data_IF_974844915972
#
_entry.id   IF_974844915972
#
_cell.length_a   1.000
_cell.length_b   1.000
_cell.length_c   1.000
_cell.angle_alpha   90.00
_cell.angle_beta   90.00
_cell.angle_gamma   90.00
#
_symmetry.space_group_name_H-M   'P 1'
#
loop_
_entity.id
_entity.type
_entity.pdbx_description
1 polymer ?
#
# COMPACT_ATOMS: atom_id res chain seq x y z
N UNK A 1 0.86 -10.26 -8.92
CA UNK A 1 1.49 -10.44 -7.69
C UNK A 1 0.49 -11.71 -7.28
N UNK A 2 1.15 -12.97 -7.66
CA UNK A 2 0.48 -14.24 -7.06
C UNK A 2 1.43 -15.01 -6.21
N UNK A 3 0.52 -16.37 -5.87
CA UNK A 3 0.41 -17.04 -4.82
C UNK A 3 2.35 -17.88 -4.87
N UNK A 4 2.64 -18.11 -6.02
CA UNK A 4 4.02 -18.60 -6.39
C UNK A 4 5.15 -17.48 -6.12
N UNK A 5 4.70 -16.19 -6.08
CA UNK A 5 5.59 -15.29 -5.47
C UNK A 5 5.66 -15.22 -4.13
N UNK A 6 4.56 -15.48 -3.05
CA UNK A 6 4.56 -15.50 -2.11
C UNK A 6 5.23 -17.03 -1.76
N UNK A 7 5.27 -18.08 -2.07
CA UNK A 7 5.86 -19.20 -1.50
C UNK A 7 7.04 -19.61 -1.91
N UNK A 8 7.61 -18.47 -2.76
CA UNK A 8 9.08 -18.07 -2.89
C UNK A 8 9.15 -17.53 -2.25
N UNK A 9 8.68 -16.43 -1.10
CA UNK A 9 9.30 -15.68 -0.13
C UNK A 9 9.53 -16.26 1.31
N UNK A 10 8.33 -17.21 1.18
CA UNK A 10 8.03 -18.04 2.39
C UNK A 10 9.03 -19.25 2.15
N UNK A 11 9.68 -20.10 1.20
CA UNK A 11 11.08 -20.64 1.12
C UNK A 11 12.01 -20.04 1.52
N UNK A 12 12.44 -18.83 1.30
CA UNK A 12 13.62 -18.32 1.60
C UNK A 12 13.81 -17.94 2.97
N UNK A 13 12.44 -17.71 3.39
CA UNK A 13 12.43 -17.12 4.78
C UNK A 13 12.67 -18.91 5.49
N UNK A 14 12.01 -19.91 5.64
CA UNK A 14 12.14 -20.84 6.16
C UNK A 14 13.86 -21.37 5.93
N UNK A 15 14.42 -21.43 4.94
CA UNK A 15 15.52 -21.99 4.57
C UNK A 15 16.95 -21.09 5.71
N UNK A 16 16.57 -19.47 5.74
CA UNK A 16 17.22 -18.87 6.95
C UNK A 16 16.71 -19.42 7.71
N UNK A 17 15.84 -19.21 8.37
CA UNK A 17 15.54 -19.89 10.07
C UNK A 17 16.05 -21.65 9.97
N UNK A 18 16.02 -22.04 9.07
CA UNK A 18 16.51 -23.81 9.49
C UNK A 18 18.24 -23.35 9.37
N UNK A 19 18.78 -22.43 8.49
CA UNK A 19 19.84 -22.09 8.67
C UNK A 19 20.68 -21.56 9.72
N UNK A 20 19.67 -20.68 11.09
CA UNK A 20 19.62 -20.73 12.46
C UNK A 20 20.43 -18.82 12.09
N UNK A 21 20.10 -17.91 10.92
CA UNK A 21 20.52 -16.77 10.58
C UNK A 21 19.09 -15.76 11.79
N UNK A 22 18.36 -16.10 12.00
CA UNK A 22 17.40 -15.19 12.52
C UNK A 22 16.37 -16.38 13.49
N UNK A 23 15.75 -16.16 14.90
CA UNK A 23 14.91 -16.76 15.64
C UNK A 23 13.88 -16.37 15.41
N UNK A 24 13.19 -15.18 14.85
CA UNK A 24 11.77 -14.69 15.09
C UNK A 24 11.71 -13.82 13.50
N UNK A 25 10.72 -13.79 13.13
CA UNK A 25 10.21 -13.19 11.84
C UNK A 25 9.16 -12.62 12.03
N UNK A 26 9.20 -11.15 11.76
CA UNK A 26 8.14 -9.96 11.97
C UNK A 26 7.74 -9.55 10.36
N UNK A 27 6.63 -9.65 9.79
CA UNK A 27 6.14 -9.44 8.43
C UNK A 27 5.64 -8.03 9.39
N UNK A 28 5.93 -6.76 8.35
CA UNK A 28 5.41 -5.58 8.36
C UNK A 28 4.73 -4.89 6.85
N UNK A 29 3.42 -4.77 7.24
CA UNK A 29 2.96 -4.56 6.24
C UNK A 29 1.74 -3.39 6.69
N UNK A 30 0.87 -2.52 5.50
CA UNK A 30 -0.22 -1.89 5.69
C UNK A 30 -1.29 -2.64 5.47
N UNK A 31 -1.97 -2.59 6.51
CA UNK A 31 -3.67 -3.35 6.78
C UNK A 31 -4.33 -2.36 6.31
N UNK A 32 -5.58 -2.69 5.03
CA UNK A 32 -6.25 -2.48 4.51
C UNK A 32 -7.42 -2.06 5.71
N UNK A 33 -7.42 -1.10 5.95
CA UNK A 33 -9.13 -0.50 6.65
C UNK A 33 -9.86 0.13 5.51
N UNK A 34 -9.31 1.57 4.71
CA UNK A 34 -10.44 1.78 4.03
C UNK A 34 -9.61 3.32 2.96
N UNK A 35 -9.72 3.51 1.77
CA UNK A 35 -9.15 4.01 0.83
C UNK A 35 -8.26 5.11 1.72
N UNK A 36 -8.80 5.44 2.53
CA UNK A 36 -8.39 6.62 3.42
C UNK A 36 -7.75 6.28 4.35
N UNK A 37 -7.80 5.56 5.31
CA UNK A 37 -6.83 4.71 6.14
C UNK A 37 -6.18 3.25 5.71
N UNK A 38 -4.75 3.50 5.96
CA UNK A 38 -3.84 2.84 5.84
C UNK A 38 -3.36 1.94 6.91
N UNK A 39 -3.28 1.26 8.03
CA UNK A 39 -2.63 0.71 9.13
C UNK A 39 -1.55 -0.03 8.65
N UNK A 40 -0.02 0.74 8.92
CA UNK A 40 0.78 -0.22 9.40
C UNK A 40 0.90 -0.99 10.29
N UNK A 41 0.80 -2.47 10.06
CA UNK A 41 1.28 -4.05 11.28
C UNK A 41 1.97 -4.40 10.99
N UNK A 42 2.64 -4.75 12.21
CA UNK A 42 3.28 -5.35 12.39
C UNK A 42 3.03 -7.11 12.91
N UNK A 43 2.94 -8.08 11.61
CA UNK A 43 2.60 -9.43 11.89
C UNK A 43 3.83 -10.22 12.27
N UNK A 44 3.96 -10.86 13.69
CA UNK A 44 4.92 -11.95 13.84
C UNK A 44 4.54 -13.15 13.45
N UNK A 45 5.35 -13.87 12.60
CA UNK A 45 4.73 -15.24 11.23
C UNK A 45 5.80 -16.16 11.94
N UNK A 46 6.87 -16.08 12.42
CA UNK A 46 8.05 -16.99 13.34
C UNK A 46 8.15 -16.16 14.40
N UNK A 47 7.92 -17.22 15.15
CA UNK A 47 7.50 -18.30 15.59
C UNK A 47 5.91 -18.16 15.91
N UNK A 48 5.05 -18.94 15.25
CA UNK A 48 3.55 -19.28 15.34
C UNK A 48 3.08 -19.04 16.75
N UNK A 49 2.49 -17.71 17.04
CA UNK A 49 1.89 -17.34 18.52
C UNK A 49 0.39 -17.62 17.94
N UNK A 50 0.51 -18.94 18.59
CA UNK A 50 -1.56 -19.98 18.72
C UNK A 50 -2.09 -18.81 19.86
N UNK A 51 -3.03 -17.80 19.40
CA UNK A 51 -4.04 -17.65 20.07
C UNK A 51 -4.99 -18.01 20.87
N UNK A 52 -5.16 -18.52 22.10
CA UNK A 52 -5.95 -19.15 23.12
C UNK A 52 -7.13 -19.21 22.71
N UNK A 53 -8.03 -19.89 22.06
CA UNK A 53 -9.33 -20.41 21.61
C UNK A 53 -9.95 -19.50 22.31
N UNK A 54 -10.90 -18.78 21.22
CA UNK A 54 -12.07 -18.19 22.24
C UNK A 54 -12.97 -18.82 23.42
N UNK A 55 -13.22 -18.29 23.85
CA UNK A 55 -14.26 -18.94 25.17
C UNK A 55 -15.94 -19.61 24.71
N UNK A 56 -15.66 -19.63 23.43
CA UNK A 56 -16.99 -19.99 22.86
C UNK A 56 -16.93 -20.68 21.93
N UNK A 57 -15.34 -21.43 21.56
CA UNK A 57 -15.01 -22.74 20.51
C UNK A 57 -15.58 -23.63 21.43
N UNK A 58 -17.02 -24.66 20.39
CA UNK A 58 -17.29 -26.20 20.37
C UNK A 58 -16.61 -26.61 21.17
N UNK A 59 -17.08 -27.95 21.92
CA UNK A 59 -15.98 -29.22 21.86
C UNK A 59 -15.32 -29.30 20.89
N UNK A 60 -14.00 -29.82 21.17
CA UNK A 60 -12.60 -30.04 20.00
C UNK A 60 -13.11 -31.60 19.60
N UNK A 61 -14.03 -31.36 18.35
CA UNK A 61 -13.97 -32.41 17.38
C UNK A 61 -12.65 -33.64 17.62
N UNK A 62 -12.69 -34.49 17.86
CA UNK A 62 -11.15 -35.54 17.73
C UNK A 62 -10.95 -35.62 16.27
N UNK A 63 -10.68 -35.24 15.42
CA UNK A 63 -9.83 -35.98 14.00
C UNK A 63 -9.34 -37.53 14.16
N UNK A 64 -9.58 -38.52 13.43
CA UNK A 64 -8.72 -39.11 13.13
C UNK A 64 -7.74 -38.98 11.69
N UNK A 65 -6.24 -38.85 12.10
CA UNK A 65 -4.88 -38.22 11.65
C UNK A 65 -4.50 -39.65 11.08
N UNK A 66 -4.56 -39.66 9.21
CA UNK A 66 -3.34 -40.38 8.55
C UNK A 66 -2.88 -39.68 7.47
N UNK A 67 -1.35 -39.77 7.47
CA UNK A 67 -0.45 -41.23 8.54
C UNK A 67 -0.13 -40.87 9.63
N UNK A 68 0.59 -39.29 10.53
CA UNK A 68 0.53 -39.13 11.78
C UNK A 68 0.08 -37.58 11.62
N UNK A 69 -0.11 -36.88 12.90
CA UNK A 69 0.09 -35.64 13.29
C UNK A 69 0.83 -34.42 13.12
N UNK A 70 2.34 -35.21 13.62
CA UNK A 70 3.33 -34.55 12.89
C UNK A 70 4.13 -34.40 11.58
N UNK A 71 3.52 -35.12 11.01
CA UNK A 71 4.03 -35.42 9.79
C UNK A 71 2.68 -34.30 8.49
N UNK A 72 1.58 -33.89 9.41
CA UNK A 72 0.70 -33.31 8.50
C UNK A 72 1.27 -31.96 8.74
N UNK A 73 1.37 -31.75 10.12
CA UNK A 73 1.56 -30.72 10.63
C UNK A 73 3.04 -29.65 9.83
N UNK A 74 3.54 -31.05 9.78
CA UNK A 74 5.44 -30.61 8.74
C UNK A 74 4.83 -30.01 7.43
N UNK A 75 3.87 -30.46 7.05
CA UNK A 75 3.24 -30.09 6.07
C UNK A 75 2.59 -28.61 5.46
N UNK A 76 1.62 -28.52 6.88
CA UNK A 76 0.73 -27.60 6.55
C UNK A 76 1.42 -26.26 7.37
N UNK A 77 2.67 -26.46 8.09
CA UNK A 77 3.52 -25.16 8.55
C UNK A 77 3.92 -24.19 7.51
N UNK A 78 4.77 -24.80 6.78
CA UNK A 78 5.20 -23.78 5.22
C UNK A 78 4.40 -23.38 4.46
N UNK A 79 3.07 -24.21 4.51
CA UNK A 79 2.13 -23.73 3.57
C UNK A 79 1.39 -22.54 3.89
N UNK A 80 1.30 -22.42 5.71
CA UNK A 80 1.13 -21.49 6.03
C UNK A 80 1.21 -19.98 6.37
N UNK A 81 2.57 -20.03 6.51
CA UNK A 81 3.41 -18.90 6.07
C UNK A 81 3.33 -18.55 4.85
N UNK A 82 3.13 -19.31 3.63
CA UNK A 82 2.75 -18.92 2.65
C UNK A 82 1.65 -17.80 1.92
N UNK A 83 0.74 -18.50 2.94
CA UNK A 83 -0.60 -18.22 3.07
C UNK A 83 -0.86 -16.31 3.69
N UNK A 84 -0.06 -16.38 4.53
CA UNK A 84 -0.25 -15.44 5.86
C UNK A 84 0.72 -14.50 4.82
N UNK A 85 1.96 -14.78 4.31
CA UNK A 85 2.73 -13.77 3.49
C UNK A 85 2.06 -13.29 2.02
N UNK A 86 1.15 -14.37 1.72
CA UNK A 86 0.50 -14.06 0.63
C UNK A 86 -0.82 -12.88 0.66
N UNK A 87 -1.31 -13.24 1.87
CA UNK A 87 -2.35 -12.08 2.49
C UNK A 87 -1.87 -11.23 2.76
N UNK A 88 -0.89 -10.87 3.30
CA UNK A 88 -0.89 -9.43 3.74
C UNK A 88 0.02 -9.09 2.40
N UNK A 89 0.84 -9.56 1.47
CA UNK A 89 1.28 -9.15 -0.13
C UNK A 89 -0.25 -8.40 -0.35
N UNK A 90 -1.27 -9.12 -0.76
CA UNK A 90 -2.59 -8.66 -1.03
C UNK A 90 -2.91 -7.18 -0.18
N UNK A 91 -3.45 -7.35 0.77
CA UNK A 91 -3.68 -5.86 1.59
C UNK A 91 -2.31 -5.28 1.44
N UNK A 92 -1.26 -5.49 1.57
CA UNK A 92 -0.59 -4.10 1.51
C UNK A 92 -0.89 -3.69 -0.11
N UNK A 93 -0.79 -4.26 -1.24
CA UNK A 93 -1.53 -3.36 -2.24
C UNK A 93 -2.20 -2.96 -2.70
N UNK A 94 -3.57 -3.81 -2.06
CA UNK A 94 -5.07 -2.93 -1.67
C UNK A 94 -4.36 -1.51 -1.20
N UNK A 95 -3.74 -1.31 -0.26
CA UNK A 95 -3.37 -0.11 0.93
C UNK A 95 -2.60 0.55 -0.16
N UNK A 96 -1.61 -0.22 -0.99
CA UNK A 96 -1.14 0.94 -2.02
C UNK A 96 -1.99 1.89 -2.82
N UNK A 97 -2.91 0.92 -3.40
CA UNK A 97 -3.69 1.88 -4.47
C UNK A 97 -4.67 2.24 -3.70
N UNK A 98 -5.41 2.13 -2.46
CA UNK A 98 -6.03 3.40 -1.89
C UNK A 98 -5.76 4.24 -1.71
N UNK A 99 -4.00 4.52 -0.99
CA UNK A 99 -3.65 5.48 -0.12
C UNK A 99 -2.69 6.08 -2.03
N UNK A 100 -2.40 5.44 -3.06
CA UNK A 100 -2.75 6.45 -4.18
C UNK A 100 -3.72 7.26 -4.98
N UNK A 101 -4.79 6.34 -4.62
CA UNK A 101 -5.87 7.24 -5.48
C UNK A 101 -6.49 8.88 -4.18
N UNK A 102 -6.10 8.85 -3.69
CA UNK A 102 -6.35 9.64 -2.39
C UNK A 102 -5.23 10.35 -2.52
N UNK A 103 -3.78 10.06 -2.45
CA UNK A 103 -2.68 11.26 -3.14
C UNK A 103 -2.99 12.26 -4.54
N UNK A 104 -3.70 11.52 -5.48
CA UNK A 104 -3.71 11.68 -7.08
C UNK A 104 -4.91 12.54 -6.93
N UNK A 105 -6.04 12.12 -6.11
CA UNK A 105 -6.84 13.31 -6.17
C UNK A 105 -6.46 14.31 -5.26
N UNK A 106 -6.06 14.94 -4.11
CA UNK A 106 -4.95 15.87 -3.54
C UNK A 106 -4.11 16.11 -4.66
N UNK A 107 -3.94 16.00 -5.39
CA UNK A 107 -2.78 16.81 -6.19
C UNK A 107 -3.73 16.94 -7.38
N UNK A 108 -4.31 16.30 -8.09
CA UNK A 108 -5.44 16.91 -9.09
C UNK A 108 -6.35 18.23 -8.68
N UNK A 109 -6.82 17.97 -7.20
CA UNK A 109 -7.32 19.65 -7.30
C UNK A 109 -6.13 20.60 -6.65
N UNK A 110 -5.17 20.33 -6.02
CA UNK A 110 -3.58 21.49 -6.17
C UNK A 110 -3.48 21.98 -7.30
N UNK A 111 -3.02 20.89 -8.23
CA UNK A 111 -3.28 21.49 -9.55
C UNK A 111 -4.13 22.53 -10.10
N UNK A 112 -5.68 22.07 -10.03
CA UNK A 112 -6.52 23.10 -10.49
C UNK A 112 -6.46 24.41 -10.04
N UNK A 113 -6.24 24.27 -8.43
CA UNK A 113 -6.10 25.05 -7.66
C UNK A 113 -5.01 26.32 -8.50
N UNK A 114 -3.87 25.75 -8.78
CA UNK A 114 -2.67 26.45 -9.73
C UNK A 114 -3.18 26.68 -11.08
N UNK A 115 -3.73 26.00 -11.63
CA UNK A 115 -4.29 26.40 -12.97
C UNK A 115 -5.00 27.88 -12.58
N UNK A 116 -6.19 28.09 -11.74
CA UNK A 116 -7.06 29.28 -11.66
C UNK A 116 -5.92 30.37 -11.42
N UNK A 117 -5.17 29.95 -10.63
CA UNK A 117 -3.96 31.57 -10.17
C UNK A 117 -3.13 32.03 -10.99
N UNK A 118 -2.75 31.02 -12.26
CA UNK A 118 -2.07 31.04 -13.25
C UNK A 118 -2.59 32.06 -13.94
N UNK A 119 -4.55 31.71 -14.72
CA UNK A 119 -5.23 32.10 -15.44
C UNK A 119 -5.48 33.51 -14.92
N UNK A 120 -5.24 33.70 -13.73
CA UNK A 120 -5.67 34.91 -13.47
C UNK A 120 -4.20 36.04 -13.39
N UNK A 121 -2.96 35.26 -13.53
CA UNK A 121 -1.64 36.51 -14.14
C UNK A 121 -2.06 36.46 -15.12
N UNK A 122 -1.83 35.33 -15.84
CA UNK A 122 -2.07 35.71 -17.42
C UNK A 122 -3.60 36.41 -17.79
N UNK A 123 -4.76 36.50 -17.91
CA UNK A 123 -5.04 37.74 -17.96
C UNK A 123 -4.97 39.13 -17.39
N UNK A 124 -4.15 39.42 -16.42
CA UNK A 124 -3.63 40.44 -16.07
C UNK A 124 -2.73 41.00 -16.95
N UNK A 125 -1.70 40.31 -17.23
CA UNK A 125 -0.68 40.36 -18.06
C UNK A 125 -0.94 40.20 -19.56
N UNK A 126 -2.28 39.93 -20.08
CA UNK A 126 -2.87 39.93 -20.87
C UNK A 126 -3.09 41.40 -21.57
N UNK A 127 -4.20 42.05 -20.36
CA UNK A 127 -4.52 43.27 -20.32
C UNK A 127 -3.55 44.26 -20.01
N UNK A 128 -2.94 43.99 -19.31
CA UNK A 128 -1.27 45.16 -19.10
C UNK A 128 -0.24 45.11 -20.39
N UNK A 129 -0.25 44.24 -21.34
CA UNK A 129 0.07 44.31 -22.85
C UNK A 129 -0.76 44.96 -23.71
N UNK A 130 -1.92 44.57 -23.87
CA UNK A 130 -2.58 45.24 -24.67
C UNK A 130 -2.62 46.88 -24.41
N UNK A 131 -2.96 47.35 -23.58
CA UNK A 131 -2.73 48.89 -23.11
C UNK A 131 -1.89 49.15 -23.24
N UNK A 132 -0.77 48.36 -23.24
CA UNK A 132 1.21 49.20 -23.03
C UNK A 132 1.17 49.53 -24.90
N UNK A 133 0.79 48.54 -25.93
CA UNK A 133 0.76 48.50 -27.49
C UNK A 133 -0.12 49.80 -27.51
N UNK A 134 -1.12 49.96 -27.17
CA UNK A 134 -2.42 50.88 -27.40
C UNK A 134 -1.61 52.08 -27.19
N UNK A 135 -1.16 52.19 -25.70
CA UNK A 135 0.04 53.88 -25.35
C UNK A 135 1.15 53.99 -26.36
N UNK A 136 1.76 52.75 -26.90
CA UNK A 136 2.88 52.96 -28.05
C UNK A 136 2.09 53.75 -29.42
N UNK A 137 1.08 53.35 -29.88
CA UNK A 137 0.49 53.37 -30.73
C UNK A 137 -0.12 55.04 -30.75
N UNK A 138 -0.55 55.46 -29.74
CA UNK A 138 -1.10 56.49 -29.42
C UNK A 138 0.25 57.83 -28.98
N UNK A 139 1.58 57.87 -28.44
CA UNK A 139 2.51 58.23 -28.55
C UNK A 139 2.96 58.62 -29.83
N UNK A 140 3.21 57.38 -30.16
CA UNK A 140 3.65 56.97 -31.88
C UNK A 140 2.86 58.24 -32.93
N UNK A 141 1.53 58.17 -32.67
CA UNK A 141 0.92 58.99 -33.35
C UNK A 141 0.61 60.54 -33.10
N UNK A 142 0.97 61.09 -32.04
CA UNK A 142 1.38 62.44 -31.52
C UNK A 142 2.54 62.93 -31.85
N UNK A 143 3.78 61.96 -31.94
CA UNK A 143 5.06 62.69 -32.43
C UNK A 143 5.69 63.16 -33.90
N UNK A 144 4.28 62.83 -34.82
CA UNK A 144 4.39 63.37 -35.79
C UNK A 144 3.76 64.74 -36.18
#
# INVERSE_FOLDING_TARGET
LGFVNAEDIAKKVIARFDAGEFDVCTLFYSRFKSVIAQIPTAQQIIPLVVEAPAANAGPATSYEYEPEEDEILASLLPRNLAVQIFRALLENNASFYGAQMSAMDNATRNAGDMIRKQTLIYNRTRQAMITKELIEIISGAEAI
#
